data_IF_861993529019
#
_entry.id   IF_861993529019
#
_cell.length_a   1.000
_cell.length_b   1.000
_cell.length_c   1.000
_cell.angle_alpha   90.00
_cell.angle_beta   90.00
_cell.angle_gamma   90.00
#
_symmetry.space_group_name_H-M   'P 1'
#
loop_
_entity.id
_entity.type
_entity.pdbx_description
1 polymer ?
#
# COMPACT_ATOMS: atom_id res chain seq x y z
N UNK A 1 -1.02 -32.71 12.46
CA UNK A 1 -1.01 -31.07 11.90
C UNK A 1 -0.12 -30.56 11.63
N UNK A 2 0.29 -29.96 10.51
CA UNK A 2 1.42 -29.25 10.50
C UNK A 2 1.81 -28.48 11.71
N UNK A 3 2.76 -28.13 12.54
CA UNK A 3 2.55 -26.81 13.45
C UNK A 3 3.20 -25.42 12.99
N UNK A 4 2.93 -24.73 13.45
CA UNK A 4 3.09 -23.28 12.88
C UNK A 4 4.39 -22.61 13.51
N UNK A 5 4.36 -22.07 12.63
CA UNK A 5 5.89 -21.00 13.39
C UNK A 5 5.18 -20.27 14.80
N UNK A 6 6.44 -19.85 15.98
CA UNK A 6 6.34 -19.41 16.51
C UNK A 6 6.08 -18.11 16.37
N UNK A 7 6.32 -17.56 15.58
CA UNK A 7 6.06 -15.99 14.96
C UNK A 7 4.11 -16.14 15.45
N UNK A 8 3.29 -17.52 14.75
CA UNK A 8 2.36 -17.08 14.86
C UNK A 8 1.32 -16.98 16.18
N UNK A 9 2.03 -17.32 16.94
CA UNK A 9 1.53 -17.59 18.72
C UNK A 9 1.27 -16.36 19.32
N UNK A 10 -0.04 -16.03 19.92
CA UNK A 10 -0.40 -15.02 20.44
C UNK A 10 -1.04 -14.07 19.13
N UNK A 11 -1.19 -13.98 18.18
CA UNK A 11 -1.48 -13.49 16.84
C UNK A 11 -3.63 -14.26 16.69
N UNK A 12 -4.05 -13.08 17.16
CA UNK A 12 -5.44 -12.75 17.61
C UNK A 12 -6.15 -12.77 16.38
N UNK A 13 -7.22 -12.39 15.96
CA UNK A 13 -8.20 -11.84 15.18
C UNK A 13 -8.13 -10.52 15.50
N UNK A 14 -7.95 -9.31 14.03
CA UNK A 14 -7.82 -7.84 14.35
C UNK A 14 -9.46 -7.47 15.02
N UNK A 15 -9.37 -6.64 15.95
CA UNK A 15 -10.49 -5.95 16.20
C UNK A 15 -11.13 -5.27 15.33
N UNK A 16 -10.47 -4.52 14.58
CA UNK A 16 -10.86 -3.84 12.82
C UNK A 16 -11.90 -4.38 12.44
N UNK A 17 -11.01 -5.98 11.76
CA UNK A 17 -12.27 -6.72 11.01
C UNK A 17 -13.61 -6.74 11.18
N UNK A 18 -13.30 -7.15 12.81
CA UNK A 18 -14.54 -7.42 13.57
C UNK A 18 -15.74 -6.30 13.23
N UNK A 19 -15.01 -4.99 13.52
CA UNK A 19 -15.79 -3.81 13.20
C UNK A 19 -16.37 -3.67 11.94
N UNK A 20 -15.74 -3.71 10.91
CA UNK A 20 -15.37 -4.28 9.41
C UNK A 20 -17.08 -4.83 8.63
N UNK A 21 -17.18 -5.87 9.91
CA UNK A 21 -18.56 -6.90 9.83
C UNK A 21 -19.49 -6.33 10.28
N UNK A 22 -19.64 -5.69 11.27
CA UNK A 22 -20.71 -4.85 11.81
C UNK A 22 -21.24 -3.81 10.59
N UNK A 23 -20.35 -2.90 10.06
CA UNK A 23 -21.13 -1.96 8.77
C UNK A 23 -21.21 -2.18 7.57
N UNK A 24 -21.12 -3.45 7.69
CA UNK A 24 -21.66 -4.32 6.48
C UNK A 24 -23.22 -4.68 6.83
N UNK A 25 -23.46 -4.00 8.15
CA UNK A 25 -25.17 -4.31 7.78
C UNK A 25 -26.04 -3.64 7.17
N UNK A 26 -25.63 -2.21 6.95
CA UNK A 26 -26.43 -0.91 6.37
C UNK A 26 -26.74 0.01 7.76
N UNK A 27 -27.33 1.34 7.50
CA UNK A 27 -27.47 2.02 8.61
C UNK A 27 -26.89 2.64 9.42
N UNK A 28 -25.29 2.07 9.57
CA UNK A 28 -24.42 2.86 10.17
C UNK A 28 -23.26 3.76 9.60
N UNK A 29 -22.62 5.24 10.04
CA UNK A 29 -22.60 6.01 10.17
C UNK A 29 -21.10 5.80 10.84
N UNK A 30 -19.69 5.22 10.33
CA UNK A 30 -18.48 4.67 10.56
C UNK A 30 -17.89 5.94 10.98
N UNK A 31 -17.30 5.95 11.80
CA UNK A 31 -16.01 6.88 11.73
C UNK A 31 -14.71 5.97 12.59
N UNK A 32 -15.34 4.67 12.41
CA UNK A 32 -13.54 3.83 12.57
C UNK A 32 -13.39 3.25 11.91
N UNK A 33 -13.00 3.92 10.51
CA UNK A 33 -12.41 2.63 9.67
C UNK A 33 -12.01 4.35 8.33
N UNK A 34 -10.78 4.41 7.99
CA UNK A 34 -10.38 5.18 6.96
C UNK A 34 -10.59 5.18 5.36
N UNK A 35 -12.31 4.46 5.24
CA UNK A 35 -12.43 4.30 3.76
C UNK A 35 -12.44 5.67 3.10
N UNK A 36 -11.63 5.50 1.79
CA UNK A 36 -12.28 7.12 1.35
C UNK A 36 -13.69 6.55 0.56
N UNK A 37 -14.70 8.01 0.33
CA UNK A 37 -16.09 7.68 0.29
C UNK A 37 -15.94 7.44 -1.47
N UNK A 38 -16.91 6.55 -1.50
CA UNK A 38 -17.08 5.94 -2.84
C UNK A 38 -17.07 6.53 -4.22
N UNK A 39 -18.37 7.99 -3.71
CA UNK A 39 -18.25 8.75 -5.04
C UNK A 39 -16.75 9.81 -4.95
N UNK A 40 -15.83 9.47 -4.80
CA UNK A 40 -14.85 10.32 -4.93
C UNK A 40 -13.55 9.32 -5.76
N UNK A 41 -14.31 7.90 -6.16
CA UNK A 41 -13.68 7.31 -7.21
C UNK A 41 -13.28 7.34 -8.64
N UNK A 42 -11.63 7.97 -9.44
CA UNK A 42 -12.78 8.49 -10.40
C UNK A 42 -12.62 7.15 -11.96
N UNK A 43 -14.03 6.56 -11.28
CA UNK A 43 -13.67 4.98 -12.19
C UNK A 43 -14.14 5.48 -13.45
N UNK A 44 -14.22 6.30 -14.50
CA UNK A 44 -14.35 6.76 -15.97
C UNK A 44 -13.22 6.58 -16.31
N UNK A 45 -12.38 7.77 -15.45
CA UNK A 45 -10.59 7.49 -15.64
C UNK A 45 -10.22 6.47 -15.96
N UNK A 46 -10.30 5.79 -14.58
CA UNK A 46 -9.82 4.01 -14.80
C UNK A 46 -9.87 3.55 -15.78
N UNK A 47 -11.56 3.39 -16.24
CA UNK A 47 -11.70 2.61 -17.30
C UNK A 47 -11.01 3.30 -18.59
N UNK A 48 -11.00 4.56 -18.96
CA UNK A 48 -10.40 4.89 -20.31
C UNK A 48 -9.14 4.96 -20.35
N UNK A 49 -8.15 4.93 -19.35
CA UNK A 49 -6.96 4.47 -19.07
C UNK A 49 -6.45 2.63 -19.44
N UNK A 50 -7.12 2.47 -18.83
CA UNK A 50 -7.48 0.55 -18.79
C UNK A 50 -7.58 0.36 -20.41
N UNK A 51 -8.54 1.02 -20.78
CA UNK A 51 -8.88 0.41 -22.31
C UNK A 51 -7.63 0.97 -23.03
N UNK A 52 -7.58 2.27 -22.98
CA UNK A 52 -5.92 2.77 -23.87
C UNK A 52 -4.72 1.95 -23.31
N UNK A 53 -4.37 1.50 -22.29
CA UNK A 53 -3.67 0.59 -21.85
C UNK A 53 -3.50 -1.01 -22.26
N UNK A 54 -4.71 -1.78 -22.55
CA UNK A 54 -5.19 -2.60 -23.12
C UNK A 54 -4.94 -3.11 -24.57
N UNK A 55 -5.08 -1.74 -25.39
CA UNK A 55 -5.36 -1.95 -26.44
C UNK A 55 -3.95 -1.34 -27.36
N UNK A 56 -3.38 -0.30 -26.73
CA UNK A 56 -1.96 0.27 -27.56
C UNK A 56 -0.58 -0.45 -26.69
N UNK A 57 -0.62 -1.44 -24.91
CA UNK A 57 0.49 -1.36 -24.61
C UNK A 57 0.44 -3.14 -24.11
N UNK A 58 -0.56 -3.60 -24.30
CA UNK A 58 -0.93 -5.01 -23.49
C UNK A 58 0.35 -5.71 -23.03
N UNK A 59 1.09 -5.68 -24.44
CA UNK A 59 2.51 -6.98 -24.21
C UNK A 59 3.16 -6.12 -22.71
N UNK A 60 3.12 -4.76 -22.52
CA UNK A 60 4.42 -4.31 -21.78
C UNK A 60 3.88 -4.07 -20.35
N UNK A 61 2.44 -3.99 -20.58
CA UNK A 61 1.32 -3.96 -19.27
C UNK A 61 1.37 -5.68 -18.24
N UNK A 62 0.80 -6.38 -18.72
CA UNK A 62 0.82 -7.99 -18.29
C UNK A 62 2.16 -8.76 -18.38
N UNK A 63 3.21 -8.02 -19.03
CA UNK A 63 4.58 -8.78 -18.97
C UNK A 63 5.31 -8.77 -17.24
N UNK A 64 6.33 -9.24 -17.06
CA UNK A 64 7.32 -8.84 -15.76
C UNK A 64 8.04 -7.62 -15.98
N UNK A 65 7.74 -7.12 -15.28
CA UNK A 65 8.62 -5.90 -15.38
C UNK A 65 10.29 -5.87 -14.40
N UNK A 66 10.98 -4.37 -14.12
CA UNK A 66 12.06 -4.58 -13.54
C UNK A 66 11.50 -4.85 -11.98
N UNK A 67 12.55 -5.31 -10.93
CA UNK A 67 12.65 -5.56 -9.68
C UNK A 67 12.18 -4.25 -9.42
N UNK A 68 12.87 -2.88 -9.13
CA UNK A 68 12.88 -1.64 -9.12
C UNK A 68 10.95 -1.00 -9.38
N UNK A 69 10.54 -1.48 -10.04
CA UNK A 69 9.09 -0.96 -10.15
C UNK A 69 9.30 -0.36 -11.98
N UNK A 70 8.37 0.06 -12.43
CA UNK A 70 7.97 0.57 -13.74
C UNK A 70 9.16 1.75 -14.03
N UNK A 71 9.97 2.05 -14.69
CA UNK A 71 10.74 3.27 -14.56
C UNK A 71 9.89 4.25 -14.92
N UNK A 72 9.35 4.94 -15.99
CA UNK A 72 7.98 5.53 -16.43
C UNK A 72 7.37 6.20 -15.29
N UNK A 73 7.09 5.27 -14.45
CA UNK A 73 6.00 5.69 -13.32
C UNK A 73 7.30 5.77 -12.04
N UNK A 74 8.25 5.26 -11.59
CA UNK A 74 9.41 6.04 -11.23
C UNK A 74 9.33 7.68 -11.38
N UNK A 75 9.68 8.06 -12.47
CA UNK A 75 9.98 9.40 -12.82
C UNK A 75 8.81 9.72 -13.04
N UNK A 76 7.52 9.76 -13.04
CA UNK A 76 6.61 10.33 -12.47
C UNK A 76 5.97 10.50 -11.31
N UNK A 77 6.30 9.84 -10.61
CA UNK A 77 6.51 9.90 -8.47
C UNK A 77 7.43 11.17 -8.68
N UNK A 78 8.92 11.02 -9.04
CA UNK A 78 9.77 11.99 -8.42
C UNK A 78 9.29 13.64 -9.13
N UNK A 79 8.59 13.89 -10.62
CA UNK A 79 7.90 14.76 -11.17
C UNK A 79 7.05 15.33 -10.58
N UNK A 80 6.21 14.99 -10.10
CA UNK A 80 5.09 15.27 -10.42
C UNK A 80 4.15 14.90 -8.99
N UNK A 81 4.99 14.03 -7.75
CA UNK A 81 4.85 13.90 -6.42
C UNK A 81 6.02 14.69 -5.44
N UNK A 82 6.75 14.55 -5.66
CA UNK A 82 7.84 14.65 -5.13
C UNK A 82 8.62 15.94 -4.88
N UNK A 83 8.76 16.65 -6.07
CA UNK A 83 9.56 17.77 -6.43
C UNK A 83 8.37 19.16 -5.82
N UNK A 84 7.31 18.98 -6.41
CA UNK A 84 6.14 19.76 -5.71
C UNK A 84 6.18 19.88 -4.57
N UNK A 85 6.66 19.05 -3.16
CA UNK A 85 6.83 18.96 -1.92
C UNK A 85 8.09 19.46 -1.90
N UNK A 86 9.30 19.86 -2.39
CA UNK A 86 10.27 20.40 -1.94
C UNK A 86 11.43 18.83 -1.75
N UNK A 87 10.79 17.94 -1.74
CA UNK A 87 11.12 16.39 -2.18
C UNK A 87 12.64 16.06 -3.71
N UNK A 88 13.68 16.17 -3.55
CA UNK A 88 14.78 15.83 -4.88
C UNK A 88 15.03 14.62 -4.44
N UNK A 89 13.95 13.79 -4.88
CA UNK A 89 14.54 12.59 -5.34
C UNK A 89 14.64 11.87 -6.77
N UNK A 90 15.91 11.14 -7.17
CA UNK A 90 16.15 10.59 -8.35
C UNK A 90 15.49 9.42 -8.40
N UNK A 91 14.95 8.61 -9.64
CA UNK A 91 13.93 7.88 -9.96
C UNK A 91 14.69 6.41 -9.47
N UNK A 92 16.10 6.48 -9.37
CA UNK A 92 16.91 5.60 -9.19
C UNK A 92 16.35 5.30 -7.34
N UNK A 93 16.12 6.29 -6.28
CA UNK A 93 15.58 6.43 -4.73
C UNK A 93 14.56 5.72 -4.76
N UNK A 94 13.78 5.22 -5.81
CA UNK A 94 12.02 5.28 -5.72
C UNK A 94 12.32 3.81 -6.44
N UNK A 95 11.31 3.61 -5.28
CA UNK A 95 10.49 1.97 -6.00
C UNK A 95 8.99 1.58 -4.71
N UNK A 96 8.22 1.91 -5.81
CA UNK A 96 6.33 1.44 -5.44
C UNK A 96 6.50 0.47 -4.71
N UNK A 97 5.93 -0.27 -4.01
CA UNK A 97 5.28 -0.78 -3.19
C UNK A 97 4.10 -1.34 -3.09
N UNK A 98 3.07 -2.55 -3.18
CA UNK A 98 2.05 -2.74 -3.24
C UNK A 98 1.21 -2.22 -1.71
N UNK A 99 1.75 -0.87 -1.32
CA UNK A 99 0.73 0.10 -0.67
C UNK A 99 1.60 -0.22 0.53
N UNK A 100 1.59 0.68 1.86
CA UNK A 100 2.27 0.71 2.88
C UNK A 100 2.66 -0.39 3.60
N UNK A 101 1.90 -1.14 3.84
CA UNK A 101 2.34 -2.07 4.40
C UNK A 101 3.62 -3.27 4.05
N UNK A 102 3.98 -3.55 2.82
CA UNK A 102 5.02 -3.66 2.21
C UNK A 102 5.91 -2.84 2.25
N UNK A 103 5.91 -2.02 2.21
CA UNK A 103 7.14 -0.68 2.85
C UNK A 103 7.33 -0.79 4.02
N UNK A 104 6.44 -0.58 4.82
CA UNK A 104 6.92 -1.45 6.35
C UNK A 104 7.56 -2.34 6.47
N UNK A 105 6.85 -3.52 5.70
CA UNK A 105 7.78 -4.38 6.12
C UNK A 105 9.20 -4.46 5.31
N UNK A 106 9.11 -4.20 4.19
CA UNK A 106 10.61 -4.24 3.93
C UNK A 106 11.68 -3.19 4.63
N UNK A 107 11.45 -2.00 4.67
CA UNK A 107 11.74 -1.46 5.98
C UNK A 107 12.30 -2.12 7.19
N UNK A 108 11.49 -2.75 7.76
CA UNK A 108 11.82 -3.47 8.59
C UNK A 108 12.80 -4.46 8.65
N UNK A 109 12.45 -5.11 7.47
CA UNK A 109 13.78 -6.07 7.26
C UNK A 109 15.08 -6.07 7.08
N UNK A 110 15.41 -4.58 6.59
CA UNK A 110 16.50 -3.77 5.85
C UNK A 110 17.15 -3.48 6.97
N UNK A 111 16.63 -2.43 7.91
CA UNK A 111 16.94 -1.73 9.17
C UNK A 111 16.83 -2.31 11.13
N UNK A 112 16.43 -3.53 10.78
CA UNK A 112 15.90 -4.02 11.96
C UNK A 112 16.37 -5.18 12.22
N UNK A 113 16.99 -5.36 13.22
CA UNK A 113 17.48 -6.50 13.99
C UNK A 113 16.75 -7.02 15.31
N UNK A 114 16.83 -8.47 15.73
CA UNK A 114 16.13 -8.73 17.19
C UNK A 114 16.13 -7.54 18.54
N UNK A 115 15.56 -6.95 18.74
CA UNK A 115 15.71 -5.99 19.83
C UNK A 115 15.80 -4.75 19.99
N UNK A 116 15.79 -4.36 18.35
CA UNK A 116 15.90 -3.15 17.96
C UNK A 116 14.92 -2.25 17.97
N UNK A 117 14.58 -1.17 18.45
CA UNK A 117 13.90 -0.11 18.97
C UNK A 117 13.14 0.62 17.95
N UNK A 118 11.82 0.63 17.94
CA UNK A 118 10.99 1.28 16.71
C UNK A 118 10.45 2.62 17.43
N UNK A 119 10.49 3.74 17.16
CA UNK A 119 10.04 4.85 17.65
C UNK A 119 8.31 5.32 17.05
N UNK A 120 7.32 5.03 17.54
CA UNK A 120 5.75 5.23 16.54
C UNK A 120 5.43 6.45 17.49
N UNK A 121 4.14 7.28 16.91
CA UNK A 121 3.07 8.06 17.34
C UNK A 121 2.23 6.92 18.11
N UNK A 122 1.82 8.17 19.43
CA UNK A 122 0.72 7.55 20.12
C UNK A 122 -0.50 7.89 19.89
N UNK A 123 -2.01 7.86 19.05
CA UNK A 123 -2.69 6.60 18.39
C UNK A 123 -0.92 6.17 17.16
N UNK A 124 -0.68 5.05 17.20
CA UNK A 124 -0.25 4.56 15.75
C UNK A 124 -1.24 3.86 14.86
N UNK A 125 -1.17 3.72 13.31
CA UNK A 125 -1.15 2.72 12.81
C UNK A 125 -0.90 1.57 12.81
N UNK A 126 -2.05 0.37 12.89
CA UNK A 126 -2.33 -0.65 13.25
C UNK A 126 -1.83 -1.91 12.90
N UNK A 127 -0.63 -1.59 11.50
CA UNK A 127 0.20 -2.20 11.16
C UNK A 127 1.70 -2.27 11.27
N UNK A 128 1.79 -1.39 12.43
CA UNK A 128 3.27 -1.25 12.46
C UNK A 128 3.95 -1.68 13.97
#
# INVERSE_FOLDING_TARGET
MPAYAHRMDGITGSAIRELFKLLSKGDIISFGGGNPSSSSFPVEQVKEITDYLLNEKAEQMLQYGATEGYAPLRSAISEHMLKPRGVDADESCILPTTGSMQGLDLICRIFLDRGDKVLVEAPTFLGV
#
